data_IF_882901125643
#
_entry.id   IF_882901125643
#
_cell.length_a   1.000
_cell.length_b   1.000
_cell.length_c   1.000
_cell.angle_alpha   90.00
_cell.angle_beta   90.00
_cell.angle_gamma   90.00
#
_symmetry.space_group_name_H-M   'P 1'
#
loop_
_entity.id
_entity.type
_entity.pdbx_description
1 polymer ?
#
# COMPACT_ATOMS: atom_id res chain seq x y z
N UNK A 1 -14.31 6.95 -12.76
CA UNK A 1 -13.42 7.95 -13.15
C UNK A 1 -12.14 7.88 -12.94
N UNK A 2 -12.20 6.78 -11.64
CA UNK A 2 -11.06 7.40 -10.60
C UNK A 2 -10.40 8.44 -10.38
N UNK A 3 -10.95 9.53 -9.77
CA UNK A 3 -10.47 10.76 -10.00
C UNK A 3 -10.90 10.73 -8.38
N UNK A 4 -10.10 11.54 -7.64
CA UNK A 4 -10.10 12.12 -6.49
C UNK A 4 -11.20 12.44 -6.17
N UNK A 5 -12.49 11.82 -5.37
CA UNK A 5 -13.75 12.49 -4.97
C UNK A 5 -13.32 13.67 -3.67
N UNK A 6 -13.22 14.74 -3.98
CA UNK A 6 -13.17 15.77 -2.90
C UNK A 6 -14.37 16.45 -2.69
N UNK A 7 -15.47 16.12 -3.36
CA UNK A 7 -16.82 16.30 -3.20
C UNK A 7 -17.04 15.87 -2.13
N UNK A 8 -17.27 14.60 -1.78
CA UNK A 8 -17.24 13.61 -0.91
C UNK A 8 -16.60 14.30 0.71
N UNK A 9 -15.32 14.59 1.04
CA UNK A 9 -14.90 15.03 1.70
C UNK A 9 -15.48 16.33 2.33
N UNK A 10 -15.72 17.51 0.98
CA UNK A 10 -16.30 18.57 2.07
C UNK A 10 -17.76 18.33 1.88
N UNK A 11 -18.65 17.46 1.39
CA UNK A 11 -19.75 16.53 2.52
C UNK A 11 -19.92 16.71 3.45
N UNK A 12 -19.02 15.97 4.22
CA UNK A 12 -18.77 15.40 5.54
C UNK A 12 -18.80 16.69 6.41
N UNK A 13 -17.39 17.22 5.82
CA UNK A 13 -17.23 18.99 6.41
C UNK A 13 -19.24 19.11 6.92
N UNK A 14 -20.04 19.29 5.57
CA UNK A 14 -21.07 20.05 5.81
C UNK A 14 -21.99 19.53 6.70
N UNK A 15 -22.26 18.13 6.77
CA UNK A 15 -22.94 16.99 6.96
C UNK A 15 -22.42 17.16 9.03
N UNK A 16 -21.28 17.33 9.81
CA UNK A 16 -20.79 17.52 10.44
C UNK A 16 -21.15 19.03 10.97
N UNK A 17 -21.20 20.10 10.74
CA UNK A 17 -21.41 21.18 10.99
C UNK A 17 -22.82 21.38 10.65
N UNK A 18 -23.81 20.92 10.20
CA UNK A 18 -25.32 20.37 10.10
C UNK A 18 -25.81 19.64 11.54
N UNK A 19 -25.39 18.60 11.55
CA UNK A 19 -25.67 17.93 12.60
C UNK A 19 -24.79 17.80 14.02
N UNK A 20 -23.90 18.44 14.25
CA UNK A 20 -23.30 18.35 15.40
C UNK A 20 -22.37 19.76 15.26
N UNK A 21 -23.04 20.85 15.56
CA UNK A 21 -22.91 22.24 15.33
C UNK A 21 -21.46 22.96 16.77
N UNK A 22 -21.28 22.01 17.60
CA UNK A 22 -20.42 22.31 18.64
C UNK A 22 -19.01 22.06 18.91
N UNK A 23 -18.79 22.26 18.81
CA UNK A 23 -16.73 22.24 19.42
C UNK A 23 -15.75 21.12 18.87
N UNK A 24 -16.73 21.27 17.63
CA UNK A 24 -15.46 20.70 16.23
C UNK A 24 -14.65 21.71 15.28
N UNK A 25 -13.13 21.06 15.65
CA UNK A 25 -12.02 22.19 14.65
C UNK A 25 -11.94 20.67 13.45
N UNK A 26 -12.17 21.18 12.30
CA UNK A 26 -11.91 20.74 10.74
C UNK A 26 -10.97 20.56 10.03
N UNK A 27 -9.69 20.51 10.38
CA UNK A 27 -8.95 20.56 9.30
C UNK A 27 -8.67 19.46 8.16
N UNK A 28 -8.59 20.43 7.09
CA UNK A 28 -8.79 19.41 5.75
C UNK A 28 -7.19 19.81 4.86
N UNK A 29 -6.83 19.15 5.23
CA UNK A 29 -4.77 18.83 4.38
C UNK A 29 -5.36 18.71 3.13
N UNK A 30 -4.91 19.37 1.87
CA UNK A 30 -4.94 19.28 0.72
C UNK A 30 -3.35 20.08 -0.22
N UNK A 31 -3.22 18.81 -0.73
CA UNK A 31 -1.83 19.33 -1.45
C UNK A 31 -2.42 20.69 -2.51
N UNK A 32 -1.57 21.65 -2.56
CA UNK A 32 -2.20 23.10 -3.75
C UNK A 32 -2.32 22.56 -5.07
N UNK A 33 -1.53 21.32 -5.67
CA UNK A 33 -1.57 21.06 -7.06
C UNK A 33 -2.72 20.35 -7.31
N UNK A 34 -2.92 19.45 -6.36
CA UNK A 34 -4.20 18.33 -6.28
C UNK A 34 -5.97 19.36 -5.98
N UNK A 35 -5.61 20.12 -5.03
CA UNK A 35 -6.26 21.58 -5.00
C UNK A 35 -6.93 22.42 -6.28
N UNK A 36 -5.69 23.32 -6.81
CA UNK A 36 -6.06 23.80 -8.05
C UNK A 36 -6.38 22.98 -9.36
N UNK A 37 -6.55 21.62 -9.10
CA UNK A 37 -6.73 21.12 -10.45
C UNK A 37 -8.33 20.69 -9.61
N UNK A 38 -8.55 20.32 -9.02
CA UNK A 38 -9.87 19.81 -8.38
C UNK A 38 -10.64 21.05 -7.58
N UNK A 39 -11.07 22.07 -7.46
CA UNK A 39 -11.10 23.12 -6.28
C UNK A 39 -12.70 23.51 -7.18
N UNK A 40 -12.74 23.23 -8.60
CA UNK A 40 -13.77 23.91 -9.30
C UNK A 40 -14.66 22.60 -9.71
N UNK A 41 -14.59 21.59 -9.46
CA UNK A 41 -15.50 20.58 -9.03
C UNK A 41 -16.18 20.42 -7.73
N UNK A 42 -15.84 21.64 -6.82
CA UNK A 42 -16.53 21.47 -5.39
C UNK A 42 -17.68 22.31 -5.36
N UNK A 43 -18.47 21.81 -4.69
CA UNK A 43 -19.94 23.10 -4.93
C UNK A 43 -19.99 24.15 -3.78
N UNK A 44 -19.84 25.12 -4.48
CA UNK A 44 -19.49 26.86 -3.92
C UNK A 44 -19.90 26.78 -1.86
N UNK A 45 -21.11 26.12 -1.85
CA UNK A 45 -21.56 26.14 -0.63
C UNK A 45 -20.94 25.53 0.42
N UNK A 46 -20.56 24.56 0.25
CA UNK A 46 -18.98 23.50 0.80
C UNK A 46 -17.89 24.45 0.74
N UNK A 47 -17.50 25.11 -0.43
CA UNK A 47 -16.57 26.04 -0.16
C UNK A 47 -16.26 26.83 0.95
N UNK A 48 -17.69 27.48 1.18
CA UNK A 48 -17.73 29.07 1.45
C UNK A 48 -18.22 28.09 3.61
N UNK A 49 -18.23 27.04 3.48
CA UNK A 49 -18.07 26.52 5.08
C UNK A 49 -16.70 27.06 5.29
N UNK A 50 -15.35 27.23 4.68
CA UNK A 50 -14.36 27.44 5.65
C UNK A 50 -14.16 28.22 5.82
N UNK A 51 -14.37 28.18 6.99
CA UNK A 51 -14.73 29.84 7.72
C UNK A 51 -13.28 30.12 8.24
N UNK A 52 -12.48 29.10 8.63
CA UNK A 52 -10.88 29.62 9.24
C UNK A 52 -9.85 30.54 7.97
N UNK A 53 -10.08 30.49 6.52
CA UNK A 53 -9.75 30.76 5.31
C UNK A 53 -8.40 29.89 5.25
N UNK A 54 -7.71 30.09 4.18
CA UNK A 54 -6.51 28.90 3.30
C UNK A 54 -5.47 29.27 4.15
N UNK A 55 -4.97 28.32 4.61
CA UNK A 55 -3.34 28.37 5.48
C UNK A 55 -2.37 27.88 4.19
N UNK A 56 -1.74 28.41 3.63
CA UNK A 56 -0.96 27.98 2.94
C UNK A 56 0.94 27.82 3.88
N UNK A 57 1.39 26.84 3.51
CA UNK A 57 2.72 26.52 3.92
C UNK A 57 4.09 27.91 3.61
N UNK A 58 4.39 28.56 4.34
CA UNK A 58 5.15 29.32 4.37
C UNK A 58 6.22 28.81 4.05
N UNK A 59 7.48 29.97 2.97
CA UNK A 59 8.92 29.74 2.67
C UNK A 59 9.43 30.17 3.99
N UNK A 60 10.42 29.23 4.62
CA UNK A 60 11.18 29.21 5.49
C UNK A 60 12.69 29.49 5.27
N UNK A 61 13.33 30.14 6.14
CA UNK A 61 14.53 30.77 5.69
C UNK A 61 15.99 29.41 6.36
N UNK A 62 17.04 29.25 5.41
CA UNK A 62 18.10 28.80 5.29
C UNK A 62 18.17 27.99 6.99
N UNK A 63 18.29 28.92 8.01
CA UNK A 63 18.49 28.90 9.24
C UNK A 63 17.35 28.06 9.68
N UNK A 64 16.37 28.38 9.67
CA UNK A 64 14.87 26.85 9.74
C UNK A 64 15.23 25.62 9.32
N UNK A 65 15.35 26.03 7.61
CA UNK A 65 15.75 24.83 7.37
C UNK A 65 16.65 23.46 7.80
N UNK A 66 17.72 24.17 7.89
CA UNK A 66 18.99 23.47 9.29
C UNK A 66 18.38 22.93 10.45
N UNK A 67 17.54 23.81 11.33
CA UNK A 67 17.26 23.10 12.67
C UNK A 67 16.04 22.03 12.19
N UNK A 68 15.42 22.23 11.05
CA UNK A 68 14.36 20.91 10.54
C UNK A 68 15.30 19.74 10.07
N UNK A 69 16.16 19.74 9.62
CA UNK A 69 16.93 18.90 9.50
C UNK A 69 17.54 18.19 10.85
N UNK A 70 18.53 19.25 11.15
CA UNK A 70 19.05 18.61 12.42
C UNK A 70 18.16 18.12 13.32
N UNK A 71 16.58 18.66 13.71
CA UNK A 71 15.45 17.96 14.24
C UNK A 71 15.41 16.61 13.80
N UNK A 72 15.29 16.08 12.68
CA UNK A 72 15.12 14.76 11.97
C UNK A 72 16.69 13.52 12.19
N UNK A 73 17.40 14.46 11.71
CA UNK A 73 18.72 13.88 11.86
C UNK A 73 19.53 13.46 13.46
N UNK A 74 18.63 14.05 14.81
CA UNK A 74 19.67 14.46 15.86
C UNK A 74 19.28 12.66 16.64
N UNK A 75 18.08 12.09 16.33
CA UNK A 75 18.12 10.38 17.05
C UNK A 75 18.84 9.85 16.57
N UNK A 76 19.34 10.28 15.01
CA UNK A 76 20.18 8.66 13.84
C UNK A 76 22.12 9.55 14.82
N UNK A 77 22.15 11.20 15.14
CA UNK A 77 23.54 11.13 15.43
C UNK A 77 23.16 11.24 16.82
N UNK A 78 22.44 10.81 17.79
CA UNK A 78 22.68 10.38 19.57
C UNK A 78 23.19 8.95 19.38
N UNK A 79 22.84 8.14 18.45
CA UNK A 79 23.59 6.51 18.32
C UNK A 79 24.77 6.68 18.03
N UNK A 80 24.92 7.63 17.11
CA UNK A 80 26.29 7.63 16.52
C UNK A 80 27.75 7.56 17.02
N UNK A 81 28.37 7.05 16.63
CA UNK A 81 30.00 7.02 17.73
C UNK A 81 31.11 7.03 16.35
N UNK A 82 31.71 8.03 16.73
CA UNK A 82 32.30 9.51 17.44
C UNK A 82 30.14 10.22 16.80
N UNK A 83 29.80 11.09 17.54
CA UNK A 83 28.98 11.38 16.85
C UNK A 83 29.53 12.85 16.08
N UNK A 84 28.59 13.42 14.94
CA UNK A 84 28.96 14.37 13.80
C UNK A 84 29.17 15.52 14.65
N UNK A 85 30.07 16.09 14.11
CA UNK A 85 30.19 17.82 14.61
C UNK A 85 29.27 18.37 14.03
N UNK A 86 28.56 18.34 13.07
CA UNK A 86 27.71 19.12 12.54
C UNK A 86 26.63 18.58 12.62
N UNK A 87 25.04 19.58 13.69
CA UNK A 87 23.61 18.89 13.58
C UNK A 87 23.25 18.28 12.34
N UNK A 88 23.45 19.01 11.10
CA UNK A 88 23.22 18.64 10.11
C UNK A 88 23.87 17.29 9.26
N UNK A 89 24.58 16.51 9.37
CA UNK A 89 25.88 15.99 9.15
C UNK A 89 24.79 14.85 8.31
N UNK A 90 25.57 14.54 6.91
CA UNK A 90 26.26 14.95 6.61
C UNK A 90 26.23 15.90 5.27
N UNK A 91 25.22 16.77 5.44
CA UNK A 91 25.16 18.23 4.84
C UNK A 91 25.80 19.06 5.90
N UNK A 92 26.35 20.38 4.51
CA UNK A 92 27.01 21.52 5.54
C UNK A 92 26.05 22.54 5.25
N UNK A 93 26.38 23.89 5.78
CA UNK A 93 25.31 25.24 5.61
C UNK A 93 25.65 25.48 4.03
N UNK A 94 26.94 25.55 3.24
CA UNK A 94 27.23 25.30 2.36
C UNK A 94 26.26 25.27 1.00
N UNK A 95 26.03 23.82 1.35
CA UNK A 95 25.42 23.03 0.35
C UNK A 95 23.48 23.77 0.11
N UNK A 96 23.40 24.13 1.52
CA UNK A 96 22.06 24.91 1.38
C UNK A 96 22.58 25.88 0.76
N UNK A 97 23.03 26.97 1.21
CA UNK A 97 23.26 27.90 0.11
C UNK A 97 23.43 27.98 -1.13
N UNK A 98 24.25 27.25 -1.79
CA UNK A 98 24.28 27.10 -3.31
C UNK A 98 23.26 26.51 -3.88
N UNK A 99 22.44 25.58 -3.03
CA UNK A 99 21.18 24.88 -3.80
C UNK A 99 20.09 25.75 -3.12
N UNK A 100 19.79 26.88 -3.09
CA UNK A 100 18.70 28.02 -2.47
C UNK A 100 19.51 29.42 -2.13
N UNK A 101 19.75 30.37 -3.56
CA UNK A 101 20.56 31.24 -3.51
C UNK A 101 19.53 32.27 -3.00
N UNK A 102 18.72 32.02 -2.91
CA UNK A 102 17.36 33.29 -3.05
C UNK A 102 17.36 33.62 -0.86
N UNK A 103 18.20 32.27 0.08
CA UNK A 103 18.20 32.17 1.14
C UNK A 103 16.63 31.45 1.67
N UNK A 104 15.93 31.53 1.20
CA UNK A 104 14.65 31.05 1.16
C UNK A 104 14.05 30.01 0.11
N UNK A 105 12.92 28.84 1.34
CA UNK A 105 12.36 27.91 0.24
C UNK A 105 11.58 26.80 0.98
N UNK A 106 10.72 26.28 0.39
CA UNK A 106 9.82 25.33 1.19
C UNK A 106 10.34 24.38 2.20
N UNK A 107 9.76 24.06 3.05
CA UNK A 107 10.35 22.62 4.28
C UNK A 107 10.57 21.56 3.18
N UNK A 108 9.53 21.54 2.13
CA UNK A 108 9.88 19.86 1.62
C UNK A 108 11.52 20.01 0.83
N UNK A 109 11.44 21.10 -0.04
CA UNK A 109 12.64 21.16 -0.65
C UNK A 109 13.61 20.54 0.30
N UNK A 110 14.00 21.06 1.39
CA UNK A 110 14.87 21.22 2.36
C UNK A 110 15.05 19.80 2.80
N UNK A 111 13.83 18.84 3.07
CA UNK A 111 14.03 17.51 3.41
C UNK A 111 14.27 16.97 2.33
N UNK A 112 13.91 17.17 1.04
CA UNK A 112 14.16 16.12 -0.04
C UNK A 112 16.05 16.43 -0.44
N UNK A 113 16.43 17.55 -0.55
CA UNK A 113 17.50 17.45 -0.44
C UNK A 113 18.42 16.85 0.66
N UNK A 114 17.46 17.11 2.00
CA UNK A 114 18.43 16.10 3.51
C UNK A 114 18.38 14.91 2.99
N UNK A 115 17.47 13.97 2.65
CA UNK A 115 17.22 12.89 2.19
C UNK A 115 18.38 12.47 1.15
N UNK A 116 18.14 13.23 -0.26
CA UNK A 116 19.48 13.19 -1.75
C UNK A 116 21.05 13.18 -1.04
N UNK A 117 21.42 13.96 -0.15
CA UNK A 117 23.10 13.90 0.28
C UNK A 117 22.91 12.70 1.36
N UNK A 118 22.02 12.40 2.09
CA UNK A 118 22.15 11.51 2.74
C UNK A 118 22.45 9.72 2.26
N UNK A 119 21.32 9.77 1.46
CA UNK A 119 21.93 8.58 0.67
C UNK A 119 22.52 8.39 -0.30
N UNK A 120 23.35 10.06 -1.02
CA UNK A 120 24.81 10.08 -1.23
C UNK A 120 25.61 9.73 -0.45
N UNK A 121 25.66 10.15 0.68
CA UNK A 121 26.87 9.12 1.86
C UNK A 121 26.82 8.50 2.19
N UNK A 122 25.83 7.64 2.46
CA UNK A 122 25.60 6.34 2.47
C UNK A 122 26.14 5.40 1.18
N UNK A 123 25.93 5.80 -0.18
CA UNK A 123 26.61 5.67 -1.12
C UNK A 123 28.11 5.18 -1.32
N UNK A 124 28.44 6.20 -0.91
CA UNK A 124 29.92 6.54 -0.55
C UNK A 124 30.91 6.01 0.31
N UNK A 125 29.68 5.39 1.60
CA UNK A 125 30.58 4.34 2.25
C UNK A 125 30.74 3.05 1.73
N UNK A 126 29.87 2.87 0.77
CA UNK A 126 29.62 1.33 -0.03
C UNK A 126 31.10 1.46 -0.99
N UNK A 127 31.08 2.88 -1.72
CA UNK A 127 32.13 2.67 -2.58
C UNK A 127 33.86 2.87 -1.96
N UNK A 128 34.59 1.81 -2.17
CA UNK A 128 36.23 2.13 -2.37
C UNK A 128 36.40 2.75 -3.74
N UNK A 129 36.93 3.58 -4.27
CA UNK A 129 36.50 4.25 -5.78
C UNK A 129 36.02 3.61 -6.63
N UNK A 130 34.95 3.11 -7.50
CA UNK A 130 34.23 3.22 -8.33
C UNK A 130 33.24 2.57 -8.64
N UNK A 131 32.10 3.34 -8.05
CA UNK A 131 30.80 3.03 -8.52
C UNK A 131 29.57 4.21 -8.41
N UNK A 132 29.49 5.16 -9.77
CA UNK A 132 28.24 6.16 -9.33
C UNK A 132 27.30 5.25 -10.37
N UNK A 133 26.71 4.21 -9.22
CA UNK A 133 25.09 3.51 -10.05
C UNK A 133 24.09 4.50 -9.76
N UNK A 134 23.79 4.48 -11.09
CA UNK A 134 22.32 5.21 -11.96
C UNK A 134 21.12 4.27 -11.04
N UNK A 135 20.51 5.06 -10.48
CA UNK A 135 19.60 4.08 -9.75
C UNK A 135 18.98 2.91 -11.08
N UNK A 136 18.81 1.89 -10.96
CA UNK A 136 18.19 0.97 -11.57
C UNK A 136 17.11 0.95 -11.47
N UNK A 137 16.07 0.29 -12.52
CA UNK A 137 14.52 -0.15 -12.27
C UNK A 137 14.85 -1.32 -10.94
N UNK A 138 15.59 -1.98 -10.63
CA UNK A 138 15.42 -2.78 -9.53
C UNK A 138 15.38 -2.13 -7.93
N UNK A 139 15.56 -0.66 -7.42
CA UNK A 139 16.08 -0.11 -7.14
C UNK A 139 14.69 0.62 -6.24
N UNK A 140 13.91 0.62 -7.45
CA UNK A 140 12.97 1.17 -7.58
C UNK A 140 11.93 0.12 -7.30
N UNK A 141 11.55 -1.00 -7.59
CA UNK A 141 10.84 -2.19 -7.12
C UNK A 141 10.97 -2.60 -5.67
N UNK A 142 12.50 -2.35 -5.04
CA UNK A 142 12.61 -3.07 -4.08
C UNK A 142 12.14 -1.54 -3.01
N UNK A 143 12.00 -0.19 -3.88
CA UNK A 143 11.56 0.88 -2.46
C UNK A 143 10.20 0.48 -2.54
N UNK A 144 9.41 0.13 -3.67
CA UNK A 144 8.25 -0.19 -3.75
C UNK A 144 7.79 -1.20 -2.50
N UNK A 145 8.30 -2.79 -2.61
CA UNK A 145 7.76 -3.45 -1.86
C UNK A 145 7.90 -3.10 -0.89
N UNK A 146 9.18 -2.72 0.33
CA UNK A 146 9.05 -1.77 0.94
C UNK A 146 7.65 -1.03 1.50
N UNK A 147 7.39 -0.15 1.00
CA UNK A 147 6.20 0.80 1.04
C UNK A 147 5.07 0.12 1.00
N UNK A 148 5.26 -1.45 0.23
CA UNK A 148 4.19 -1.90 -0.11
C UNK A 148 4.07 -2.99 1.56
N UNK A 149 5.00 -3.26 1.83
CA UNK A 149 5.35 -3.78 3.16
C UNK A 149 4.48 -2.99 4.74
N UNK A 150 5.23 -1.88 5.05
CA UNK A 150 4.52 -0.72 6.06
C UNK A 150 3.32 -0.19 5.58
N UNK A 151 2.68 -0.24 4.46
CA UNK A 151 1.51 0.08 4.41
C UNK A 151 0.81 -1.57 4.63
N UNK A 152 0.55 -2.34 4.25
CA UNK A 152 0.34 -3.78 4.78
C UNK A 152 -0.03 -4.08 6.24
N UNK A 153 1.50 -3.81 6.40
CA UNK A 153 1.31 -3.92 8.08
C UNK A 153 0.44 -3.07 8.90
N UNK A 154 0.60 -1.85 8.59
CA UNK A 154 -0.73 -0.84 8.97
C UNK A 154 -2.07 -1.08 8.87
N UNK A 155 -2.49 -1.45 7.92
CA UNK A 155 -3.53 -2.48 6.97
C UNK A 155 -3.88 -3.46 7.78
N UNK A 156 -3.08 -4.48 8.68
CA UNK A 156 -3.52 -5.44 9.95
C UNK A 156 -3.65 -5.32 10.85
N UNK A 157 -3.06 -4.04 11.10
CA UNK A 157 -3.07 -3.14 12.76
C UNK A 157 -4.58 -2.60 12.74
N UNK A 158 -5.10 -2.21 11.38
CA UNK A 158 -6.11 -1.25 11.72
C UNK A 158 -7.57 -2.15 11.20
N UNK A 159 -7.74 -3.49 10.44
CA UNK A 159 -8.85 -3.98 9.91
C UNK A 159 -8.54 -5.57 10.50
N UNK A 160 -9.66 -5.24 11.42
CA UNK A 160 -9.63 -6.93 12.37
C UNK A 160 -10.78 -8.00 11.58
N UNK A 161 -11.72 -6.88 11.02
CA UNK A 161 -12.83 -8.49 10.61
C UNK A 161 -12.91 -7.92 8.76
N UNK A 162 -13.67 -8.51 7.87
CA UNK A 162 -13.46 -8.10 6.80
C UNK A 162 -15.19 -7.09 7.01
N UNK A 163 -15.75 -7.68 7.54
CA UNK A 163 -17.38 -6.60 8.18
C UNK A 163 -16.50 -4.98 8.79
N UNK A 164 -15.67 -5.01 8.77
CA UNK A 164 -15.10 -3.30 9.15
C UNK A 164 -14.90 -2.97 7.88
N UNK A 165 -14.93 -2.96 6.64
CA UNK A 165 -15.21 -2.48 5.87
C UNK A 165 -16.46 -2.68 4.59
N UNK A 166 -17.30 -1.65 4.37
CA UNK A 166 -18.50 -1.75 4.02
C UNK A 166 -18.20 -2.86 2.31
N UNK A 167 -19.69 -3.38 2.16
CA UNK A 167 -19.34 -4.19 1.02
C UNK A 167 -19.23 -3.26 -0.90
N UNK A 168 -19.57 -1.72 -0.75
CA UNK A 168 -19.32 -1.20 -2.00
C UNK A 168 -17.70 -1.09 -2.06
N UNK A 169 -17.08 -0.45 -0.56
CA UNK A 169 -15.71 -0.09 -0.50
C UNK A 169 -14.62 -1.32 -1.01
N UNK A 170 -15.48 -2.75 -0.64
CA UNK A 170 -14.59 -3.89 -0.81
C UNK A 170 -14.47 -3.96 -2.20
N UNK A 171 -15.79 -3.95 -2.95
CA UNK A 171 -15.94 -3.75 -4.61
C UNK A 171 -15.16 -2.47 -5.16
N UNK A 172 -15.06 -1.47 -4.68
CA UNK A 172 -13.98 -0.53 -5.22
C UNK A 172 -12.41 -1.06 -4.97
N UNK A 173 -11.98 -1.84 -4.16
CA UNK A 173 -11.01 -2.11 -4.15
C UNK A 173 -10.73 -3.19 -5.33
N UNK A 174 -11.46 -4.04 -5.08
CA UNK A 174 -11.43 -5.30 -6.16
C UNK A 174 -11.47 -4.54 -7.70
N UNK A 175 -12.41 -3.32 -7.75
CA UNK A 175 -12.01 -3.03 -8.65
C UNK A 175 -11.04 -2.18 -9.39
N UNK A 176 -10.22 -1.28 -8.48
CA UNK A 176 -8.76 -0.79 -8.78
C UNK A 176 -8.05 -1.73 -8.59
N UNK A 177 -7.84 -2.92 -8.15
CA UNK A 177 -6.98 -3.92 -8.46
C UNK A 177 -7.05 -4.58 -10.40
N UNK A 178 -8.24 -4.80 -10.85
CA UNK A 178 -8.99 -5.38 -11.95
C UNK A 178 -8.06 -4.18 -13.02
N UNK A 179 -8.68 -3.18 -12.35
CA UNK A 179 -7.88 -1.80 -13.77
C UNK A 179 -6.70 -1.93 -13.50
N UNK A 180 -5.83 -2.22 -12.78
CA UNK A 180 -4.24 -2.52 -12.23
C UNK A 180 -4.02 -3.54 -13.41
N UNK A 181 -4.69 -4.70 -12.91
CA UNK A 181 -3.92 -5.87 -14.07
C UNK A 181 -4.69 -5.76 -15.42
N UNK A 182 -5.28 -4.89 -15.95
CA UNK A 182 -5.73 -4.38 -17.20
C UNK A 182 -6.83 -5.45 -18.08
N UNK A 183 -7.83 -5.43 -16.90
CA UNK A 183 -8.77 -6.19 -17.66
C UNK A 183 -9.72 -4.89 -18.01
N UNK A 184 -11.10 -5.69 -19.05
CA UNK A 184 -11.30 -4.63 -20.22
C UNK A 184 -13.07 -4.91 -19.41
N UNK A 185 -13.64 -3.32 -19.70
CA UNK A 185 -14.78 -3.27 -19.37
C UNK A 185 -14.95 -3.38 -17.95
N UNK A 186 -14.30 -3.22 -16.98
CA UNK A 186 -14.22 -3.41 -15.45
C UNK A 186 -15.92 -2.30 -14.98
N UNK A 187 -16.66 -2.56 -14.76
CA UNK A 187 -18.17 -1.87 -14.53
C UNK A 187 -18.33 -1.98 -12.85
N UNK A 188 -19.15 -1.03 -12.21
CA UNK A 188 -19.58 -1.60 -11.12
C UNK A 188 -21.06 -1.85 -11.12
N UNK A 189 -21.74 -1.89 -10.39
CA UNK A 189 -23.25 -2.02 -10.42
C UNK A 189 -23.91 -3.32 -11.42
N UNK A 190 -23.59 -4.02 -11.31
CA UNK A 190 -23.96 -5.08 -12.27
C UNK A 190 -25.28 -5.63 -11.84
N UNK A 191 -25.65 -5.63 -9.86
CA UNK A 191 -26.78 -5.43 -9.64
C UNK A 191 -27.73 -4.44 -9.81
N UNK A 192 -29.02 -4.56 -9.73
CA UNK A 192 -29.50 -3.55 -9.81
C UNK A 192 -30.44 -2.70 -8.51
N UNK A 193 -30.63 -1.04 -7.85
CA UNK A 193 -31.56 -0.80 -6.90
C UNK A 193 -30.41 -1.06 -5.83
N UNK A 194 -31.15 -1.08 -4.37
CA UNK A 194 -30.21 -1.30 -3.08
C UNK A 194 -28.87 -1.28 -2.94
N UNK A 195 -28.64 -2.65 -3.47
CA UNK A 195 -26.90 -3.34 -3.51
C UNK A 195 -26.66 -3.41 -4.66
N UNK A 196 -26.96 -2.48 -5.37
CA UNK A 196 -26.01 -2.37 -6.81
C UNK A 196 -24.61 -2.27 -6.61
N UNK A 197 -24.26 -1.12 -5.52
CA UNK A 197 -22.76 -1.39 -5.47
C UNK A 197 -22.26 -2.27 -4.37
N UNK A 198 -23.12 -3.20 -4.61
CA UNK A 198 -22.05 -5.06 -4.12
C UNK A 198 -22.04 -5.26 -5.05
N UNK A 199 -21.82 -5.06 -6.45
CA UNK A 199 -20.95 -5.56 -7.49
C UNK A 199 -20.70 -4.74 -8.46
N UNK A 200 -19.89 -5.90 -9.27
CA UNK A 200 -19.18 -5.37 -10.57
C UNK A 200 -19.37 -6.34 -11.76
N UNK A 201 -18.92 -6.62 -12.95
CA UNK A 201 -18.55 -7.36 -13.69
C UNK A 201 -17.22 -6.78 -14.70
N UNK A 202 -16.30 -7.30 -15.24
CA UNK A 202 -15.40 -7.44 -16.00
C UNK A 202 -15.44 -8.60 -17.38
N UNK A 203 -14.44 -8.10 -18.08
CA UNK A 203 -13.98 -9.08 -19.16
C UNK A 203 -12.75 -9.45 -19.06
N UNK A 204 -12.41 -10.86 -19.43
CA UNK A 204 -10.99 -11.73 -18.99
C UNK A 204 -10.01 -11.13 -20.24
N UNK A 205 -9.40 -10.82 -20.41
CA UNK A 205 -8.02 -10.13 -21.48
C UNK A 205 -8.30 -11.06 -22.82
N UNK A 206 -8.07 -12.27 -22.68
CA UNK A 206 -8.48 -13.17 -23.25
C UNK A 206 -9.97 -13.66 -23.99
N UNK A 207 -10.96 -13.58 -23.41
CA UNK A 207 -12.30 -14.21 -23.52
C UNK A 207 -13.41 -13.18 -23.33
N UNK A 208 -14.25 -12.85 -24.35
CA UNK A 208 -15.49 -11.88 -24.26
C UNK A 208 -16.36 -12.41 -23.29
N UNK A 209 -16.41 -13.35 -22.47
CA UNK A 209 -17.02 -13.79 -21.09
C UNK A 209 -17.20 -12.55 -20.37
N UNK A 210 -18.47 -12.28 -19.75
CA UNK A 210 -18.60 -11.21 -19.06
C UNK A 210 -19.03 -11.78 -17.64
N UNK A 211 -17.81 -11.26 -16.81
CA UNK A 211 -17.79 -12.04 -15.38
C UNK A 211 -18.69 -11.17 -14.46
N UNK A 212 -19.24 -11.65 -13.49
CA UNK A 212 -20.15 -10.57 -12.37
C UNK A 212 -19.30 -11.20 -10.92
N UNK A 213 -19.27 -10.19 -10.35
CA UNK A 213 -18.84 -10.52 -8.82
C UNK A 213 -19.64 -9.22 -8.05
N UNK A 214 -20.02 -10.42 -7.10
CA UNK A 214 -21.03 -9.99 -6.06
C UNK A 214 -20.56 -9.51 -4.57
N UNK A 215 -20.14 -9.05 -3.92
CA UNK A 215 -19.76 -9.19 -2.49
C UNK A 215 -20.40 -8.50 -1.47
N UNK A 216 -20.58 -9.33 -0.81
CA UNK A 216 -21.95 -8.80 0.28
C UNK A 216 -21.19 -9.59 1.64
N UNK A 217 -21.17 -8.84 3.01
CA UNK A 217 -20.86 -9.40 4.50
C UNK A 217 -22.11 -8.95 5.25
N UNK A 218 -23.20 -8.73 4.97
CA UNK A 218 -23.87 -7.78 6.42
C UNK A 218 -24.55 -9.17 6.47
N UNK A 219 -24.22 -9.33 7.93
CA UNK A 219 -24.81 -10.74 8.88
C UNK A 219 -26.27 -10.52 8.44
N UNK A 220 -27.32 -9.54 8.07
CA UNK A 220 -28.96 -9.77 8.08
C UNK A 220 -29.14 -10.24 6.95
N UNK A 221 -30.06 -11.29 7.11
CA UNK A 221 -30.52 -12.84 6.42
C UNK A 221 -31.53 -11.75 5.56
N UNK A 222 -32.49 -10.73 6.00
CA UNK A 222 -33.03 -9.72 4.94
C UNK A 222 -31.99 -9.04 3.86
N UNK A 223 -31.03 -8.58 4.28
CA UNK A 223 -30.19 -8.39 3.93
C UNK A 223 -29.56 -9.09 2.51
N UNK A 224 -29.08 -10.11 2.44
CA UNK A 224 -28.31 -11.47 1.92
C UNK A 224 -29.83 -11.92 0.50
N UNK A 225 -31.12 -11.79 1.52
CA UNK A 225 -31.87 -12.66 0.69
C UNK A 225 -32.73 -11.46 -0.19
N UNK A 226 -32.55 -10.31 0.06
CA UNK A 226 -32.42 -8.97 -1.01
C UNK A 226 -31.58 -8.82 -2.57
N UNK A 227 -29.94 -9.75 -1.93
CA UNK A 227 -29.17 -9.28 -3.15
C UNK A 227 -29.19 -10.82 -3.59
N UNK A 228 -29.55 -11.64 -2.84
CA UNK A 228 -29.54 -13.21 -3.98
C UNK A 228 -30.87 -12.77 -4.95
N UNK A 229 -32.21 -12.31 -4.35
CA UNK A 229 -33.02 -11.79 -5.46
C UNK A 229 -32.31 -11.31 -6.51
N UNK A 230 -31.39 -9.98 -6.24
CA UNK A 230 -31.27 -9.40 -7.39
C UNK A 230 -30.16 -10.28 -8.22
N UNK A 231 -29.72 -11.08 -8.12
CA UNK A 231 -28.28 -11.84 -8.41
C UNK A 231 -29.55 -12.77 -9.32
N UNK A 232 -30.64 -12.90 -8.82
CA UNK A 232 -31.88 -14.11 -10.06
C UNK A 232 -32.12 -13.11 -10.67
N UNK A 233 -32.37 -11.94 -10.97
CA UNK A 233 -32.20 -11.40 -12.32
C UNK A 233 -31.48 -11.17 -12.82
N UNK A 234 -30.05 -11.01 -12.38
CA UNK A 234 -28.88 -11.09 -13.74
C UNK A 234 -28.81 -12.48 -14.09
N UNK A 235 -29.28 -13.37 -13.45
CA UNK A 235 -29.37 -14.94 -14.05
C UNK A 235 -30.14 -15.16 -15.02
N UNK A 236 -31.39 -14.46 -14.99
CA UNK A 236 -32.39 -14.72 -15.54
C UNK A 236 -32.49 -13.97 -16.60
N UNK A 237 -32.01 -12.51 -16.61
CA UNK A 237 -31.65 -11.51 -17.99
C UNK A 237 -30.74 -12.20 -18.46
N UNK A 238 -29.80 -13.18 -18.20
CA UNK A 238 -27.80 -13.68 -18.86
C UNK A 238 -27.51 -12.22 -18.71
N UNK A 239 -27.21 -11.34 -18.07
CA UNK A 239 -26.35 -10.64 -18.35
C UNK A 239 -24.37 -10.63 -17.77
N UNK A 240 -24.71 -11.47 -17.75
CA UNK A 240 -23.36 -12.78 -17.66
C UNK A 240 -23.06 -13.92 -17.77
N UNK A 241 -21.82 -14.46 -18.54
CA UNK A 241 -21.99 -16.07 -18.16
C UNK A 241 -21.74 -16.52 -16.75
N UNK A 242 -20.93 -16.05 -16.16
CA UNK A 242 -20.17 -16.45 -14.93
C UNK A 242 -20.70 -15.87 -13.62
N UNK A 243 -20.54 -16.18 -12.64
CA UNK A 243 -21.59 -15.42 -11.39
C UNK A 243 -20.39 -16.25 -10.53
N UNK A 244 -19.90 -14.92 -9.43
CA UNK A 244 -18.44 -15.03 -8.13
C UNK A 244 -19.51 -14.37 -7.12
N UNK A 245 -20.00 -15.36 -6.02
CA UNK A 245 -19.94 -14.68 -4.58
C UNK A 245 -18.99 -14.65 -3.94
N UNK A 246 -18.81 -13.64 -3.47
CA UNK A 246 -17.48 -13.36 -2.35
C UNK A 246 -18.00 -12.91 -0.99
N UNK A 247 -18.17 -14.21 0.03
CA UNK A 247 -18.96 -14.07 1.00
C UNK A 247 -17.77 -14.94 2.09
N UNK A 248 -18.16 -14.08 3.25
CA UNK A 248 -17.39 -15.22 4.71
C UNK A 248 -18.46 -15.31 5.51
N UNK A 249 -19.58 -14.60 5.59
CA UNK A 249 -21.01 -14.51 6.34
C UNK A 249 -21.81 -15.70 6.21
N UNK A 250 -22.20 -16.26 7.00
CA UNK A 250 -23.14 -17.66 7.04
C UNK A 250 -24.36 -17.12 5.31
N UNK A 251 -24.39 -18.26 4.98
CA UNK A 251 -25.51 -18.06 3.87
C UNK A 251 -26.79 -18.85 4.41
N UNK A 252 -27.39 -19.04 5.84
CA UNK A 252 -28.52 -19.46 6.38
C UNK A 252 -28.52 -20.94 6.01
N UNK A 253 -29.75 -21.15 6.62
CA UNK A 253 -30.12 -22.96 6.08
C UNK A 253 -31.27 -23.25 5.38
N UNK A 254 -31.15 -24.43 5.31
CA UNK A 254 -31.95 -24.90 3.54
C UNK A 254 -33.43 -23.88 3.87
N UNK A 255 -33.92 -23.92 5.01
CA UNK A 255 -35.68 -23.31 4.85
C UNK A 255 -35.38 -21.53 4.58
N UNK A 256 -34.59 -21.08 4.80
CA UNK A 256 -34.59 -19.61 4.06
C UNK A 256 -34.37 -19.62 2.96
N UNK A 257 -35.63 -18.54 2.46
CA UNK A 257 -35.48 -18.66 1.14
C UNK A 257 -34.36 -17.95 0.23
N UNK A 258 -33.37 -16.91 0.97
CA UNK A 258 -32.15 -16.55 0.57
C UNK A 258 -31.19 -17.83 0.21
N UNK A 259 -31.23 -19.08 1.01
CA UNK A 259 -30.29 -19.98 0.67
C UNK A 259 -31.01 -21.13 -0.53
N UNK A 260 -32.36 -20.84 -0.35
CA UNK A 260 -32.85 -21.40 -2.07
C UNK A 260 -32.40 -20.96 -3.25
N UNK A 261 -32.67 -19.75 -3.09
CA UNK A 261 -31.99 -18.78 -4.47
C UNK A 261 -30.67 -19.33 -4.38
N UNK A 262 -29.53 -19.29 -3.10
CA UNK A 262 -28.34 -18.97 -3.43
C UNK A 262 -27.92 -20.86 -3.69
N UNK A 263 -28.54 -21.83 -3.57
CA UNK A 263 -28.37 -22.78 -4.17
C UNK A 263 -28.67 -23.23 -5.50
N UNK A 264 -29.40 -22.85 -5.84
CA UNK A 264 -29.90 -22.49 -7.71
C UNK A 264 -29.74 -22.25 -7.89
N UNK A 265 -28.87 -20.75 -7.91
CA UNK A 265 -27.59 -19.95 -8.74
C UNK A 265 -26.50 -20.74 -8.57
N UNK A 266 -25.90 -20.67 -7.36
CA UNK A 266 -24.34 -20.90 -7.12
C UNK A 266 -23.81 -22.42 -6.87
N UNK A 267 -25.18 -23.79 -6.45
CA UNK A 267 -24.64 -24.94 -6.59
C UNK A 267 -25.66 -25.51 -7.86
N UNK A 268 -26.43 -25.11 -8.43
CA UNK A 268 -27.02 -25.62 -9.59
C UNK A 268 -26.31 -25.26 -10.97
N UNK A 269 -25.47 -24.09 -11.32
CA UNK A 269 -24.64 -23.94 -12.61
C UNK A 269 -23.44 -24.44 -12.23
N UNK A 270 -22.89 -24.77 -13.21
CA UNK A 270 -20.99 -25.43 -13.05
C UNK A 270 -20.31 -24.16 -13.10
N UNK A 271 -20.66 -23.34 -13.42
CA UNK A 271 -20.35 -21.77 -14.07
C UNK A 271 -20.21 -20.91 -12.67
N UNK A 272 -21.05 -21.10 -11.96
CA UNK A 272 -21.27 -20.06 -11.05
C UNK A 272 -20.35 -20.39 -9.41
N UNK A 273 -19.74 -19.65 -8.81
CA UNK A 273 -18.61 -20.30 -7.75
C UNK A 273 -19.18 -19.61 -6.67
N UNK A 274 -19.09 -19.81 -5.05
CA UNK A 274 -18.93 -18.72 -3.86
C UNK A 274 -17.87 -19.03 -3.19
N UNK A 275 -16.80 -18.43 -3.30
CA UNK A 275 -15.56 -17.58 -2.63
C UNK A 275 -15.60 -16.96 -0.81
N UNK A 276 -15.14 -17.81 -0.02
CA UNK A 276 -15.08 -17.17 0.86
C UNK A 276 -13.82 -16.50 0.88
N UNK A 277 -13.91 -15.05 1.39
CA UNK A 277 -12.40 -14.59 1.52
C UNK A 277 -12.19 -14.89 2.93
N UNK A 278 -10.19 -14.38 3.15
CA UNK A 278 -9.92 -14.28 3.93
C UNK A 278 -9.30 -12.97 4.32
N UNK A 279 -8.89 -12.62 5.71
CA UNK A 279 -8.91 -11.34 6.08
C UNK A 279 -7.77 -10.94 5.62
N UNK A 280 -6.62 -12.17 4.81
CA UNK A 280 -5.18 -11.46 4.39
C UNK A 280 -5.76 -11.19 3.38
N UNK A 281 -6.29 -11.79 2.29
CA UNK A 281 -6.88 -11.24 1.15
C UNK A 281 -7.69 -9.65 0.71
N UNK A 282 -7.75 -9.37 1.78
CA UNK A 282 -9.04 -8.08 2.48
C UNK A 282 -7.50 -7.04 2.77
N UNK A 283 -6.41 -7.47 3.22
CA UNK A 283 -5.26 -6.58 3.85
C UNK A 283 -4.70 -6.49 2.43
N UNK A 284 -4.95 -7.28 1.56
CA UNK A 284 -3.95 -7.08 0.17
C UNK A 284 -4.71 -6.10 -1.05
N UNK A 285 -5.92 -6.13 -0.38
CA UNK A 285 -6.83 -5.08 -1.79
C UNK A 285 -6.60 -3.88 -0.77
N UNK A 286 -7.18 -3.70 0.44
CA UNK A 286 -6.63 -2.85 1.44
C UNK A 286 -5.56 -1.27 1.40
N UNK A 287 -4.41 -2.19 0.76
CA UNK A 287 -3.13 -1.95 0.84
C UNK A 287 -2.89 -1.19 -0.66
N UNK A 288 -3.47 -2.06 -1.51
CA UNK A 288 -3.66 -1.41 -2.98
C UNK A 288 -3.96 -0.07 -2.99
N UNK A 289 -5.41 0.00 -2.14
CA UNK A 289 -6.04 1.02 -2.41
C UNK A 289 -5.93 1.66 -1.69
N UNK A 290 -5.04 1.92 -0.89
CA UNK A 290 -4.72 2.95 0.12
C UNK A 290 -3.72 3.63 -0.91
N UNK A 291 -2.54 2.94 -1.32
CA UNK A 291 -1.71 3.40 -2.57
C UNK A 291 -2.49 3.91 -3.57
N UNK A 292 -3.34 3.24 -4.22
CA UNK A 292 -3.84 4.45 -5.49
C UNK A 292 -4.38 6.02 -4.72
N UNK A 293 -5.22 5.63 -3.51
CA UNK A 293 -5.47 6.88 -2.70
C UNK A 293 -4.39 8.00 -2.94
N UNK A 294 -3.31 7.09 -2.27
CA UNK A 294 -1.93 8.26 -2.31
C UNK A 294 -1.88 9.16 -3.64
N UNK A 295 -1.15 7.99 -4.73
CA UNK A 295 -1.41 8.16 -6.15
C UNK A 295 -2.07 9.51 -6.39
N UNK A 296 -3.02 9.20 -6.68
CA UNK A 296 -4.20 9.88 -6.75
C UNK A 296 -4.06 11.46 -5.96
N UNK A 297 -4.14 11.41 -4.54
CA UNK A 297 -3.66 12.76 -3.80
C UNK A 297 -2.38 13.41 -4.60
N UNK A 298 -1.46 12.68 -5.39
CA UNK A 298 0.24 13.33 -5.28
C UNK A 298 0.97 13.22 -4.07
N UNK A 299 0.49 12.25 -3.48
CA UNK A 299 0.98 12.26 -1.63
C UNK A 299 2.07 10.63 -1.87
N UNK A 300 1.61 9.65 -2.89
CA UNK A 300 2.79 8.46 -3.22
C UNK A 300 4.13 9.13 -3.78
N UNK A 301 5.23 8.99 -2.80
CA UNK A 301 6.47 9.29 -3.37
C UNK A 301 7.27 7.59 -3.40
N UNK A 302 8.16 7.35 -4.61
CA UNK A 302 8.91 6.52 -4.54
C UNK A 302 10.63 6.88 -4.91
N UNK A 303 11.48 7.29 -4.18
CA UNK A 303 12.97 7.30 -4.30
C UNK A 303 12.53 8.66 -4.31
N UNK A 304 11.79 9.70 -3.79
CA UNK A 304 11.43 11.30 -3.54
C UNK A 304 10.94 11.54 -5.33
N UNK A 305 10.43 10.74 -6.08
CA UNK A 305 9.84 11.12 -7.38
C UNK A 305 8.16 10.95 -6.66
N UNK A 306 7.21 12.30 -7.05
CA UNK A 306 6.05 11.50 -7.12
C UNK A 306 5.17 10.82 -8.19
N UNK A 307 4.39 9.45 -7.28
CA UNK A 307 4.30 8.39 -8.29
C UNK A 307 2.74 8.83 -8.88
N UNK A 308 2.63 8.96 -10.56
CA UNK A 308 1.07 8.36 -10.85
C UNK A 308 0.88 7.09 -10.64
N UNK A 309 -0.77 7.57 -10.91
CA UNK A 309 -1.63 6.39 -10.92
C UNK A 309 -1.38 5.45 -11.90
N UNK A 310 -0.95 5.60 -12.76
CA UNK A 310 -0.27 5.24 -14.17
C UNK A 310 0.98 4.53 -14.14
N UNK A 311 1.88 5.14 -13.31
CA UNK A 311 3.25 4.71 -13.00
C UNK A 311 2.74 3.52 -11.60
N UNK A 312 1.91 3.87 -11.08
CA UNK A 312 1.54 3.11 -9.77
C UNK A 312 0.83 1.41 -10.27
N UNK A 313 -0.03 1.09 -11.16
CA UNK A 313 -0.53 0.76 -11.93
C UNK A 313 0.48 -0.53 -12.67
N UNK A 314 1.63 0.34 -13.12
CA UNK A 314 2.56 -0.33 -14.01
C UNK A 314 3.37 -0.92 -13.06
N UNK A 315 3.88 -0.41 -11.87
CA UNK A 315 4.64 -0.99 -10.65
C UNK A 315 4.16 -2.65 -10.16
N UNK A 316 2.84 -1.91 -10.08
CA UNK A 316 2.67 -3.46 -8.94
C UNK A 316 2.20 -4.49 -9.82
N UNK A 317 1.55 -4.33 -11.34
CA UNK A 317 2.01 -5.54 -12.21
C UNK A 317 3.68 -6.16 -12.29
N UNK A 318 4.68 -5.43 -12.16
CA UNK A 318 5.55 -5.63 -12.26
C UNK A 318 6.40 -6.29 -11.52
N UNK A 319 5.94 -5.61 -10.13
CA UNK A 319 6.33 -6.24 -8.78
C UNK A 319 5.54 -8.19 -8.78
N UNK A 320 4.88 -8.17 -9.49
CA UNK A 320 4.06 -9.23 -8.87
C UNK A 320 3.38 -10.09 -7.49
N UNK A 321 3.37 -8.55 -6.49
CA UNK A 321 2.93 -8.83 -5.17
C UNK A 321 1.45 -9.93 -5.30
N UNK A 322 0.66 -8.96 -5.65
CA UNK A 322 -0.55 -9.32 -6.04
C UNK A 322 -1.27 -10.82 -6.37
N UNK A 323 0.00 -11.64 -6.69
CA UNK A 323 -0.33 -13.03 -7.10
C UNK A 323 -0.03 -13.96 -5.45
N UNK A 324 0.23 -13.02 -4.57
CA UNK A 324 -0.07 -14.03 -3.38
C UNK A 324 -0.93 -13.51 -2.36
N UNK A 325 -1.81 -13.18 -3.44
CA UNK A 325 -3.83 -13.14 -3.13
C UNK A 325 -4.37 -14.22 -3.47
N UNK A 326 -4.54 -15.09 -2.27
CA UNK A 326 -5.66 -16.21 -2.55
C UNK A 326 -6.75 -15.39 -3.07
N UNK A 327 -7.96 -14.65 -2.85
CA UNK A 327 -8.44 -14.06 -3.22
C UNK A 327 -8.28 -13.96 -5.01
N UNK A 328 -7.72 -13.23 -5.33
CA UNK A 328 -6.94 -12.87 -6.55
C UNK A 328 -6.85 -14.23 -7.81
N UNK A 329 -6.19 -14.72 -6.62
CA UNK A 329 -6.32 -16.32 -7.64
C UNK A 329 -7.53 -17.34 -7.61
N UNK A 330 -8.16 -17.25 -6.75
CA UNK A 330 -9.63 -17.42 -7.08
C UNK A 330 -10.82 -17.60 -7.85
N UNK A 331 -10.59 -15.84 -8.23
CA UNK A 331 -11.18 -15.39 -9.16
C UNK A 331 -10.49 -15.45 -10.18
N UNK A 332 -9.75 -15.92 -10.87
CA UNK A 332 -8.31 -16.23 -11.52
C UNK A 332 -7.95 -14.40 -12.15
N UNK A 333 -7.52 -13.53 -11.32
CA UNK A 333 -7.29 -12.77 -11.79
C UNK A 333 -5.81 -12.58 -11.67
N UNK A 334 -5.33 -13.47 -11.10
CA UNK A 334 -3.97 -13.20 -10.94
C UNK A 334 -3.27 -15.00 -11.13
N UNK A 335 -2.59 -15.64 -11.59
CA UNK A 335 -1.80 -16.99 -11.82
C UNK A 335 -1.09 -17.02 -10.31
N UNK A 336 -1.17 -18.45 -9.63
CA UNK A 336 -0.66 -18.76 -8.54
C UNK A 336 0.67 -18.92 -9.06
N UNK A 337 1.28 -18.69 -8.09
CA UNK A 337 3.26 -18.50 -8.42
C UNK A 337 2.76 -20.56 -8.37
N UNK A 338 3.75 -20.70 -9.53
CA UNK A 338 4.02 -22.51 -9.53
C UNK A 338 4.93 -22.58 -8.15
N UNK A 339 3.88 -23.25 -7.09
CA UNK A 339 4.94 -23.79 -5.76
C UNK A 339 5.07 -25.20 -6.34
N UNK A 340 6.03 -25.43 -7.20
CA UNK A 340 6.39 -26.85 -7.30
C UNK A 340 6.83 -27.44 -5.89
N UNK A 341 5.91 -28.33 -5.15
CA UNK A 341 6.27 -29.38 -4.18
C UNK A 341 7.69 -28.72 -3.17
N UNK A 342 7.89 -27.92 -1.86
CA UNK A 342 8.39 -28.38 -0.98
C UNK A 342 7.83 -27.81 0.59
N UNK A 343 7.13 -28.13 0.93
CA UNK A 343 6.33 -27.53 2.71
C UNK A 343 7.78 -27.72 3.46
N UNK A 344 8.66 -26.81 3.65
CA UNK A 344 9.59 -27.42 4.48
C UNK A 344 10.89 -26.33 4.71
N UNK A 345 11.20 -25.48 3.35
CA UNK A 345 12.31 -24.81 2.75
C UNK A 345 11.77 -23.40 2.60
N UNK A 346 10.69 -23.56 1.95
CA UNK A 346 10.21 -22.19 1.31
C UNK A 346 10.31 -20.73 2.15
N UNK A 347 9.33 -20.97 3.74
CA UNK A 347 9.12 -20.35 4.57
C UNK A 347 11.21 -19.59 4.96
N UNK A 348 12.02 -20.32 4.76
CA UNK A 348 13.38 -19.80 4.88
C UNK A 348 13.86 -19.05 3.91
N UNK A 349 13.33 -19.14 2.22
CA UNK A 349 13.91 -18.40 1.11
C UNK A 349 13.33 -17.00 1.33
N UNK A 350 11.98 -16.85 1.73
CA UNK A 350 11.32 -15.94 1.75
C UNK A 350 11.90 -14.92 3.09
N UNK A 351 12.86 -15.44 4.17
CA UNK A 351 13.20 -14.69 5.47
C UNK A 351 14.25 -13.76 4.60
N UNK A 352 15.15 -15.09 4.06
CA UNK A 352 16.29 -14.70 3.42
C UNK A 352 15.93 -13.86 2.62
N UNK A 353 15.59 -13.83 1.62
CA UNK A 353 14.81 -12.79 0.73
C UNK A 353 14.94 -11.88 1.18
N UNK A 354 13.68 -11.42 2.56
CA UNK A 354 13.52 -10.15 3.71
C UNK A 354 14.49 -9.80 3.76
N UNK A 355 15.92 -10.27 4.68
CA UNK A 355 16.23 -10.15 5.54
C UNK A 355 17.82 -9.12 4.45
N UNK A 356 18.03 -9.83 3.32
CA UNK A 356 18.76 -9.37 1.72
C UNK A 356 17.93 -7.87 1.41
N UNK A 357 16.75 -8.01 1.40
CA UNK A 357 16.06 -6.67 1.18
C UNK A 357 16.20 -5.53 1.54
N UNK A 358 16.21 -5.60 3.28
CA UNK A 358 16.09 -5.19 3.91
C UNK A 358 17.58 -4.76 3.99
N UNK A 359 18.68 -5.22 4.30
CA UNK A 359 19.90 -4.51 4.27
C UNK A 359 20.53 -4.16 3.33
N UNK A 360 19.42 -4.59 1.96
CA UNK A 360 20.22 -3.67 0.82
C UNK A 360 19.33 -2.20 0.59
N UNK A 361 18.53 -2.18 1.41
CA UNK A 361 17.41 -0.90 1.56
C UNK A 361 17.98 0.03 2.52
N UNK A 362 18.61 -0.45 3.61
CA UNK A 362 19.03 0.24 4.68
C UNK A 362 20.42 0.66 4.45
N UNK A 363 21.22 -0.01 3.43
CA UNK A 363 22.36 -0.33 3.08
C UNK A 363 23.05 -0.82 3.80
N UNK A 364 22.87 -0.49 5.68
CA UNK A 364 23.99 -1.52 6.51
C UNK A 364 22.35 -1.22 7.60
N UNK A 365 22.56 -2.20 8.58
CA UNK A 365 21.57 -2.86 9.95
C UNK A 365 22.48 -3.70 10.81
N UNK A 366 22.33 -2.83 11.68
CA UNK A 366 22.84 -3.95 13.38
C UNK A 366 22.03 -5.32 13.35
N UNK A 367 22.73 -6.13 13.22
CA UNK A 367 22.22 -7.96 13.54
C UNK A 367 21.15 -7.56 14.48
N UNK A 368 20.40 -7.23 15.46
CA UNK A 368 19.83 -6.72 16.33
C UNK A 368 18.38 -6.45 15.47
N UNK A 369 18.58 -5.37 14.71
CA UNK A 369 17.26 -4.60 14.14
C UNK A 369 17.40 -5.15 13.15
N UNK A 370 18.05 -6.11 12.19
CA UNK A 370 17.45 -7.34 11.46
C UNK A 370 16.55 -8.22 11.99
N UNK A 371 17.10 -8.79 12.94
CA UNK A 371 16.23 -10.12 14.26
C UNK A 371 14.80 -9.19 14.59
N UNK A 372 14.41 -8.23 14.86
CA UNK A 372 13.53 -7.67 15.62
C UNK A 372 13.07 -7.36 14.17
N UNK A 373 13.44 -6.74 12.92
CA UNK A 373 12.33 -6.63 11.82
C UNK A 373 12.42 -7.92 11.63
N UNK A 374 12.90 -8.72 11.26
CA UNK A 374 12.19 -10.00 10.99
C UNK A 374 11.09 -10.89 11.21
N UNK A 375 11.46 -11.45 12.99
CA UNK A 375 10.42 -11.43 14.00
C UNK A 375 9.32 -10.72 14.14
N UNK A 376 9.15 -9.29 13.73
CA UNK A 376 8.02 -8.53 13.41
C UNK A 376 7.00 -8.91 12.21
N UNK A 377 8.16 -9.50 11.01
CA UNK A 377 7.28 -9.70 9.50
C UNK A 377 6.96 -11.41 9.82
N UNK A 378 7.95 -12.27 10.77
CA UNK A 378 7.28 -13.50 10.35
C UNK A 378 7.08 -14.27 12.06
N UNK A 379 5.67 -14.13 11.93
CA UNK A 379 5.59 -14.66 13.77
C UNK A 379 5.92 -15.95 14.21
N UNK A 380 6.38 -16.75 12.98
CA UNK A 380 6.34 -18.25 13.57
C UNK A 380 7.59 -18.82 13.19
N UNK A 381 8.56 -17.41 13.78
CA UNK A 381 10.33 -17.87 13.15
C UNK A 381 10.85 -17.57 14.30
N UNK A 382 12.08 -18.45 14.91
CA UNK A 382 12.46 -18.79 16.23
C UNK A 382 13.87 -17.97 15.65
N UNK A 383 14.02 -17.45 16.68
CA UNK A 383 15.32 -16.32 16.53
C UNK A 383 16.63 -16.74 15.96
N UNK A 384 16.80 -18.32 16.92
CA UNK A 384 17.88 -19.32 16.84
C UNK A 384 18.30 -19.20 14.73
N UNK A 385 16.84 -19.28 14.12
CA UNK A 385 17.12 -19.79 12.56
C UNK A 385 17.03 -18.45 12.13
N UNK A 386 16.79 -17.42 12.43
CA UNK A 386 16.98 -16.11 11.80
C UNK A 386 18.70 -15.70 11.86
N UNK A 387 19.39 -16.25 12.91
CA UNK A 387 20.90 -15.96 13.32
C UNK A 387 21.28 -16.69 11.98
N UNK A 388 21.06 -18.06 11.89
CA UNK A 388 21.26 -19.05 10.67
C UNK A 388 21.60 -18.57 9.60
N UNK A 389 20.72 -17.47 9.49
CA UNK A 389 20.25 -17.14 8.42
C UNK A 389 21.30 -16.13 7.88
N UNK A 390 21.26 -15.14 8.84
CA UNK A 390 22.60 -14.19 8.60
C UNK A 390 23.85 -14.92 8.72
N UNK A 391 24.62 -15.74 8.76
CA UNK A 391 25.60 -16.44 9.04
C UNK A 391 25.87 -16.83 7.71
N UNK A 392 24.48 -17.68 7.02
CA UNK A 392 24.33 -18.22 5.79
C UNK A 392 24.50 -17.39 4.75
N UNK A 393 23.72 -16.13 4.74
CA UNK A 393 24.26 -14.76 3.90
C UNK A 393 25.91 -14.53 3.86
N UNK A 394 25.86 -14.12 5.26
CA UNK A 394 27.71 -14.06 5.46
C UNK A 394 28.84 -14.57 4.37
N UNK A 395 28.20 -16.16 4.94
CA UNK A 395 29.12 -17.39 3.91
C UNK A 395 28.97 -17.11 2.58
N UNK A 396 27.86 -17.15 1.98
CA UNK A 396 27.24 -16.93 0.89
C UNK A 396 28.15 -15.75 0.13
N UNK A 397 28.43 -14.35 1.05
CA UNK A 397 28.88 -13.67 0.44
C UNK A 397 27.98 -12.39 -0.27
N UNK A 398 26.51 -12.86 0.05
CA UNK A 398 25.41 -11.65 0.18
C UNK A 398 25.65 -10.40 0.96
N UNK A 399 26.49 -10.90 2.36
CA UNK A 399 25.93 -9.43 2.99
C UNK A 399 27.15 -9.69 3.70
N UNK A 400 28.21 -8.18 4.30
CA UNK A 400 29.25 -8.26 4.79
C UNK A 400 29.23 -8.00 6.30
N UNK A 401 29.64 -8.33 7.08
CA UNK A 401 30.01 -7.62 8.68
C UNK A 401 30.94 -6.45 8.43
N UNK A 402 30.73 -5.21 8.81
CA UNK A 402 31.45 -4.81 8.45
C UNK A 402 32.59 -3.71 9.91
N UNK A 403 31.91 -5.01 11.61
CA UNK A 403 32.02 -4.24 12.59
C UNK A 403 32.47 -5.44 13.53
N UNK A 404 33.13 -6.26 13.25
CA UNK A 404 33.25 -7.82 13.22
C UNK A 404 33.75 -7.65 14.77
N UNK A 405 34.61 -6.39 15.31
CA UNK A 405 35.01 -6.70 16.93
C UNK A 405 34.00 -6.17 17.62
N UNK A 406 32.71 -5.77 17.44
CA UNK A 406 31.52 -5.54 18.00
C UNK A 406 31.20 -7.13 18.53
N UNK A 407 30.28 -6.73 20.07
CA UNK A 407 28.98 -7.37 20.47
C UNK A 407 28.61 -7.76 19.57
N UNK A 408 28.02 -9.41 19.28
CA UNK A 408 27.21 -9.61 17.88
C UNK A 408 25.70 -8.82 17.88
N UNK A 409 25.20 -8.68 18.86
CA UNK A 409 23.82 -8.09 18.72
C UNK A 409 24.21 -6.77 17.75
N UNK A 410 25.20 -5.82 18.38
CA UNK A 410 26.01 -4.42 17.50
C UNK A 410 27.06 -4.59 16.28
N UNK A 411 26.32 -5.92 15.54
CA UNK A 411 27.20 -5.96 14.55
C UNK A 411 26.60 -5.48 13.40
N UNK A 412 27.20 -4.52 12.50
CA UNK A 412 26.48 -4.13 11.55
C UNK A 412 26.93 -4.73 9.98
N UNK A 413 26.04 -4.91 9.35
CA UNK A 413 25.70 -5.62 8.37
C UNK A 413 25.61 -5.11 7.26
N UNK A 414 26.47 -4.94 6.14
CA UNK A 414 25.71 -4.21 4.70
C UNK A 414 25.72 -5.64 3.64
N UNK A 415 24.81 -5.26 2.50
CA UNK A 415 25.01 -6.07 1.24
C UNK A 415 26.31 -5.93 0.32
N UNK A 416 26.59 -7.12 -0.02
CA UNK A 416 27.63 -7.47 -1.30
C UNK A 416 26.96 -7.51 -2.43
N UNK A 417 27.36 -6.52 -3.46
CA UNK A 417 26.77 -7.04 -4.67
C UNK A 417 27.25 -8.06 -5.29
N UNK A 418 26.44 -8.80 -6.00
CA UNK A 418 27.25 -9.97 -6.28
C UNK A 418 27.46 -9.32 -8.23
N UNK A 419 28.85 -9.94 -8.35
CA UNK A 419 29.15 -9.99 -10.22
C UNK A 419 28.19 -9.81 -11.64
#
# INVERSE_FOLDING_TARGET
NGSLDLQALFNINSSIHTHYPQNFLIIISIITSTWKQNSELIKPADKDRVNAGYFHLKPITLAQGECLLAARLSPLHSLAKPQPKSPIFPLSTEILAEKFPRGKTLPRNILELGRKEYNQYKSKLLDEPGNVQKSTSETKLETFKLIWQDKYQKNQKKINKITDIAAPELIRMLQEVLNAVRFKDVKTKLLSGKYASHSLSYKQQNNEEIIGVIWTEDPNMNSFYNTMNACQKVADKRLCQSLYLVRAAEVGNAKNMSNKIYRKIFKGRLKNCHIQPNLESVYFLATYHSLVNAALANELTIEGKIISLKELEEIICESQILNNCSLLQDLSVVDPVDNQEQQSDSDLDEVKDFVVNLIKTQCFMERKNIIENTLNKFINIEQSKIYKIIEELEGEQKIKNITPTSKLERQLVCFIPSY
#
